data_IF_027042365913
#
_entry.id   IF_027042365913
#
_cell.length_a   1.000
_cell.length_b   1.000
_cell.length_c   1.000
_cell.angle_alpha   90.00
_cell.angle_beta   90.00
_cell.angle_gamma   90.00
#
_symmetry.space_group_name_H-M   'P 1'
#
loop_
_entity.id
_entity.type
_entity.pdbx_description
1 polymer ?
#
# COMPACT_ATOMS: atom_id res chain seq x y z
N UNK A 1 -15.89 16.20 4.04
CA UNK A 1 -14.46 15.54 4.81
C UNK A 1 -14.92 14.43 4.21
N UNK A 2 -13.78 13.62 3.81
CA UNK A 2 -13.69 12.50 3.37
C UNK A 2 -13.41 11.38 5.32
N UNK A 3 -14.12 10.48 5.12
CA UNK A 3 -13.97 9.54 6.30
C UNK A 3 -12.92 8.46 5.89
N UNK A 4 -11.48 8.32 7.40
CA UNK A 4 -10.89 7.70 6.97
C UNK A 4 -11.30 6.02 7.49
N UNK A 5 -11.47 5.08 6.39
CA UNK A 5 -12.13 3.54 7.33
C UNK A 5 -10.62 3.19 7.12
N UNK A 6 -10.86 2.19 8.35
CA UNK A 6 -9.62 0.85 7.93
C UNK A 6 -10.58 -0.20 8.33
N UNK A 7 -11.00 -1.09 6.70
CA UNK A 7 -11.71 -2.02 6.57
C UNK A 7 -10.98 -3.29 6.61
N UNK A 8 -11.29 -4.67 6.75
CA UNK A 8 -11.15 -5.69 6.84
C UNK A 8 -10.22 -5.87 5.44
N UNK A 9 -8.81 -6.25 5.04
CA UNK A 9 -8.44 -7.07 4.15
C UNK A 9 -8.20 -8.12 3.79
N UNK A 10 -8.41 -8.89 2.62
CA UNK A 10 -8.22 -9.96 2.08
C UNK A 10 -7.13 -10.35 0.71
N UNK A 11 -6.58 -11.28 0.36
CA UNK A 11 -6.12 -11.87 -0.12
C UNK A 11 -6.07 -12.18 -1.62
N UNK A 12 -6.08 -12.21 -2.67
CA UNK A 12 -6.82 -13.05 -3.57
C UNK A 12 -5.57 -13.44 -4.80
N UNK A 13 -5.16 -14.48 -5.16
CA UNK A 13 -4.55 -14.98 -6.06
C UNK A 13 -4.98 -15.07 -6.97
N UNK A 14 -5.16 -15.04 -8.51
CA UNK A 14 -5.82 -15.13 -9.81
C UNK A 14 -4.89 -14.91 -11.04
N UNK A 15 -5.23 -16.00 -11.92
CA UNK A 15 -4.55 -16.08 -13.06
C UNK A 15 -4.90 -14.45 -14.04
N UNK A 16 -2.95 -14.25 -14.34
CA UNK A 16 -3.03 -12.99 -15.65
C UNK A 16 -4.14 -13.58 -17.01
N UNK A 17 -3.23 -12.30 -17.85
CA UNK A 17 -4.26 -13.14 -19.50
C UNK A 17 -3.00 -13.97 -19.86
N UNK A 18 -2.17 -14.32 -19.56
CA UNK A 18 -0.78 -14.49 -20.25
C UNK A 18 -0.70 -15.89 -19.73
N UNK A 19 -1.12 -16.04 -18.45
CA UNK A 19 -0.86 -17.45 -17.61
C UNK A 19 -0.27 -17.70 -16.92
N UNK A 20 0.36 -16.09 -16.09
CA UNK A 20 1.16 -15.82 -14.74
C UNK A 20 0.20 -15.91 -14.16
N UNK A 21 0.36 -15.71 -12.72
CA UNK A 21 -0.35 -15.28 -11.53
C UNK A 21 0.23 -13.54 -11.07
N UNK A 22 -1.20 -13.34 -10.72
CA UNK A 22 -0.77 -11.84 -9.83
C UNK A 22 -1.71 -12.43 -8.27
N UNK A 23 -1.25 -11.29 -7.73
CA UNK A 23 -1.77 -11.04 -5.99
C UNK A 23 -2.51 -9.77 -5.81
N UNK A 24 -3.62 -10.08 -5.95
CA UNK A 24 -4.44 -8.39 -5.36
C UNK A 24 -4.68 -8.49 -3.67
N UNK A 25 -4.70 -7.46 -3.01
CA UNK A 25 -5.48 -6.85 -1.82
C UNK A 25 -6.54 -6.54 -1.91
N UNK A 26 -7.24 -7.02 -1.38
CA UNK A 26 -8.91 -6.17 -1.25
C UNK A 26 -9.21 -5.18 -0.39
N UNK A 27 -10.04 -4.73 0.05
CA UNK A 27 -10.83 -4.13 1.06
C UNK A 27 -12.73 -4.57 1.30
N UNK A 28 -13.09 -4.99 2.24
CA UNK A 28 -14.68 -4.93 2.25
C UNK A 28 -15.17 -3.74 2.69
N UNK A 29 -15.87 -2.65 1.98
CA UNK A 29 -16.16 -1.26 2.27
C UNK A 29 -17.82 -1.76 1.61
N UNK A 30 -18.82 -1.06 2.81
CA UNK A 30 -19.60 -1.28 2.85
C UNK A 30 -20.80 -2.65 2.43
N UNK A 31 -20.37 -3.54 2.68
CA UNK A 31 -19.97 -4.89 2.46
C UNK A 31 -19.76 -5.59 1.32
N UNK A 32 -19.27 -5.06 0.41
CA UNK A 32 -18.95 -5.22 -0.89
C UNK A 32 -17.15 -5.23 -0.50
N UNK A 33 -16.49 -6.26 -2.11
CA UNK A 33 -15.08 -6.25 -1.82
C UNK A 33 -14.58 -5.27 -2.76
N UNK A 34 -13.64 -4.75 -3.00
CA UNK A 34 -13.31 -3.25 -3.13
C UNK A 34 -11.50 -3.77 -3.70
N UNK A 35 -10.71 -4.02 -5.13
CA UNK A 35 -9.37 -3.99 -5.23
C UNK A 35 -8.53 -2.91 -4.36
N UNK A 36 -8.17 -2.45 -3.48
CA UNK A 36 -6.70 -1.67 -3.60
C UNK A 36 -5.82 -2.01 -4.13
N UNK A 37 -4.84 -2.50 -4.55
CA UNK A 37 -3.66 -3.00 -5.66
C UNK A 37 -3.45 -4.49 -5.74
N UNK A 38 -3.16 -4.71 -6.83
CA UNK A 38 -2.95 -5.78 -7.64
C UNK A 38 -1.24 -6.22 -7.94
N UNK A 39 -0.64 -6.70 -7.23
CA UNK A 39 1.54 -7.02 -7.63
C UNK A 39 1.17 -8.44 -8.80
N UNK A 40 1.77 -7.44 -9.42
CA UNK A 40 1.64 -8.40 -11.07
C UNK A 40 3.24 -8.44 -11.52
N UNK A 41 3.75 -9.69 -12.50
CA UNK A 41 5.15 -9.43 -12.53
C UNK A 41 5.02 -9.16 -14.56
N UNK A 42 6.27 -8.55 -14.65
CA UNK A 42 6.09 -8.02 -15.93
C UNK A 42 7.10 -9.25 -16.83
N UNK A 43 6.39 -9.55 -18.06
CA UNK A 43 6.39 -10.49 -18.86
C UNK A 43 8.18 -10.39 -19.71
N UNK A 44 8.63 -9.62 -19.64
CA UNK A 44 10.01 -9.49 -19.96
C UNK A 44 11.09 -9.94 -19.58
N UNK A 45 11.26 -9.25 -17.81
CA UNK A 45 11.95 -9.80 -16.64
C UNK A 45 11.80 -9.66 -15.83
N UNK A 46 10.56 -10.23 -15.81
CA UNK A 46 9.74 -11.21 -14.03
C UNK A 46 9.78 -10.19 -13.12
N UNK A 47 9.98 -8.83 -13.45
CA UNK A 47 10.25 -7.81 -12.37
C UNK A 47 8.99 -7.36 -11.38
N UNK A 48 8.86 -7.67 -10.44
CA UNK A 48 7.31 -6.86 -9.85
C UNK A 48 7.09 -5.84 -9.55
N UNK A 49 5.86 -5.67 -9.77
CA UNK A 49 5.21 -4.02 -10.44
C UNK A 49 4.00 -4.10 -9.16
N UNK A 50 3.52 -3.01 -8.54
CA UNK A 50 2.14 -2.79 -7.74
C UNK A 50 1.44 -2.22 -9.22
N UNK A 51 0.14 -2.58 -9.43
CA UNK A 51 -1.11 -1.46 -9.91
C UNK A 51 -2.00 -1.10 -9.13
N UNK A 52 -2.14 -0.09 -8.84
CA UNK A 52 -3.19 0.45 -7.87
C UNK A 52 -3.76 1.67 -8.80
N UNK A 53 -4.92 2.17 -8.68
CA UNK A 53 -6.17 3.26 -9.10
C UNK A 53 -5.53 4.87 -8.21
N UNK A 54 -5.06 5.65 -9.62
CA UNK A 54 -4.95 7.26 -9.05
C UNK A 54 -5.76 7.96 -9.78
N UNK A 55 -6.55 8.83 -9.37
CA UNK A 55 -7.38 9.09 -10.13
C UNK A 55 -8.28 9.41 -11.50
N UNK A 56 -8.60 8.03 -11.44
CA UNK A 56 -9.43 7.01 -12.92
C UNK A 56 -8.52 6.41 -13.51
N UNK A 57 -7.14 6.47 -13.41
CA UNK A 57 -5.94 6.19 -14.28
C UNK A 57 -5.68 5.06 -12.97
N UNK A 58 -4.77 3.51 -13.91
CA UNK A 58 -4.35 2.76 -13.43
C UNK A 58 -2.99 2.82 -13.59
N UNK A 59 -2.25 3.14 -12.19
CA UNK A 59 -0.67 3.16 -12.06
C UNK A 59 0.14 2.21 -11.80
N UNK A 60 1.21 1.96 -12.50
CA UNK A 60 2.20 1.12 -11.86
C UNK A 60 3.46 1.30 -11.39
N UNK A 61 4.12 0.95 -10.24
CA UNK A 61 5.18 1.50 -8.93
C UNK A 61 5.96 0.16 -9.19
N UNK A 62 7.37 -0.32 -9.11
CA UNK A 62 8.19 -0.84 -9.08
C UNK A 62 7.63 -1.43 -7.28
N UNK A 63 7.56 -2.30 -6.99
CA UNK A 63 7.32 -3.74 -6.01
C UNK A 63 8.47 -2.96 -4.80
N UNK A 64 9.81 -3.23 -5.24
CA UNK A 64 11.17 -3.09 -4.69
C UNK A 64 11.06 -1.24 -3.87
N UNK A 65 10.05 -0.08 -4.70
CA UNK A 65 10.43 0.98 -3.97
C UNK A 65 9.48 0.87 -2.79
N UNK A 66 8.09 0.33 -3.28
CA UNK A 66 6.90 0.43 -2.23
C UNK A 66 7.76 -0.17 -0.93
N UNK A 67 8.37 -1.16 -0.62
CA UNK A 67 9.11 -2.17 0.30
C UNK A 67 9.96 -0.83 1.07
N UNK A 68 10.89 -0.10 0.33
CA UNK A 68 11.85 0.53 0.68
C UNK A 68 11.24 1.57 2.14
N UNK A 69 10.14 2.75 0.72
CA UNK A 69 8.92 3.27 1.82
C UNK A 69 8.80 3.59 2.81
N UNK A 70 7.97 1.53 2.56
CA UNK A 70 7.37 1.07 4.19
C UNK A 70 8.38 0.62 5.14
N UNK A 71 9.60 0.18 4.76
CA UNK A 71 10.79 0.67 6.05
C UNK A 71 11.14 1.82 6.47
N UNK A 72 11.31 2.82 6.02
CA UNK A 72 11.43 4.54 6.05
C UNK A 72 10.17 4.75 6.60
N UNK A 73 9.19 4.29 6.60
CA UNK A 73 7.88 4.91 6.95
C UNK A 73 7.75 4.11 8.61
N UNK A 74 8.15 3.12 8.64
CA UNK A 74 8.22 2.24 10.21
C UNK A 74 8.69 2.93 10.98
N UNK A 75 10.27 3.70 10.38
CA UNK A 75 11.07 4.22 11.66
C UNK A 75 10.70 5.66 11.56
N UNK A 76 10.50 6.22 10.69
CA UNK A 76 10.13 7.89 10.55
C UNK A 76 9.00 8.69 10.89
N UNK A 77 7.57 7.53 10.37
CA UNK A 77 6.73 8.40 10.34
C UNK A 77 5.45 8.57 11.65
N UNK A 78 5.73 9.65 11.77
CA UNK A 78 4.90 9.77 13.29
C UNK A 78 3.71 10.82 13.23
N UNK A 79 3.20 10.58 14.42
CA UNK A 79 1.78 11.57 14.57
C UNK A 79 2.54 13.06 14.87
N UNK A 80 1.78 13.93 14.95
CA UNK A 80 2.07 15.12 15.47
C UNK A 80 2.23 14.79 16.71
N UNK A 81 1.10 14.55 17.82
CA UNK A 81 1.53 14.27 19.10
C UNK A 81 2.53 13.04 19.85
N UNK A 82 3.18 12.36 18.51
CA UNK A 82 4.54 12.48 19.03
C UNK A 82 5.47 12.95 18.93
N UNK A 83 5.82 13.72 18.14
CA UNK A 83 6.57 15.12 18.16
C UNK A 83 7.14 15.80 19.23
N UNK A 84 5.52 16.17 19.28
CA UNK A 84 5.24 17.13 20.40
C UNK A 84 5.45 16.52 21.83
N UNK A 85 5.48 15.87 22.24
CA UNK A 85 6.09 14.72 23.41
C UNK A 85 7.65 14.60 23.23
N UNK A 86 8.40 14.73 22.27
CA UNK A 86 9.99 14.93 21.87
C UNK A 86 10.42 16.08 22.50
N UNK A 87 10.42 16.98 21.75
CA UNK A 87 9.86 18.70 21.99
C UNK A 87 10.05 18.86 23.80
N UNK A 88 9.10 18.38 24.43
CA UNK A 88 9.30 18.69 25.61
C UNK A 88 10.17 17.88 26.56
N UNK A 89 10.70 16.45 25.76
CA UNK A 89 11.36 16.05 26.85
C UNK A 89 12.97 16.56 26.61
N UNK A 90 12.69 17.07 25.19
CA UNK A 90 14.26 17.86 24.52
C UNK A 90 14.59 19.55 25.55
N UNK A 91 13.54 19.51 25.97
CA UNK A 91 13.22 20.77 26.93
C UNK A 91 14.07 20.24 28.28
N UNK A 92 13.55 19.67 28.59
CA UNK A 92 13.32 19.20 30.35
C UNK A 92 14.73 18.80 30.40
N UNK A 93 15.66 17.96 29.47
CA UNK A 93 17.26 18.25 30.06
C UNK A 93 18.58 18.99 29.87
#
# INVERSE_FOLDING_TARGET
MNETLRPPLSRLWSPDQDGGMSLQLSATVDGREHAVLTVVADAQDESLWIALPAGGTQVQIPLAVLRQVLEVAAEEVHSAAWFARQDADDFEA
#
